data_IF_876085654578
#
_entry.id   IF_876085654578
#
_cell.length_a   1.000
_cell.length_b   1.000
_cell.length_c   1.000
_cell.angle_alpha   90.00
_cell.angle_beta   90.00
_cell.angle_gamma   90.00
#
_symmetry.space_group_name_H-M   'P 1'
#
loop_
_entity.id
_entity.type
_entity.pdbx_description
1 polymer ?
#
# COMPACT_ATOMS: atom_id res chain seq x y z
N UNK A 1 -22.66 -37.03 -0.75
CA UNK A 1 -20.42 -37.18 -0.59
C UNK A 1 -19.95 -38.57 -0.60
N UNK A 2 -18.85 -37.83 -1.68
CA UNK A 2 -18.14 -39.54 -1.26
C UNK A 2 -17.37 -39.93 0.17
N UNK A 3 -17.60 -40.79 0.62
CA UNK A 3 -16.51 -41.21 2.14
C UNK A 3 -15.73 -41.61 1.86
N UNK A 4 -14.13 -40.73 2.05
CA UNK A 4 -12.80 -41.49 2.22
C UNK A 4 -12.74 -42.92 2.79
N UNK A 5 -11.75 -43.62 2.75
CA UNK A 5 -11.58 -44.98 3.70
C UNK A 5 -11.14 -44.61 5.06
N UNK A 6 -12.21 -45.22 6.27
CA UNK A 6 -11.10 -44.90 7.41
C UNK A 6 -9.87 -45.20 7.81
N UNK A 7 -9.32 -44.21 8.10
CA UNK A 7 -8.01 -44.23 8.37
C UNK A 7 -7.49 -45.28 10.17
N UNK A 8 -7.25 -46.30 9.97
CA UNK A 8 -6.96 -46.66 11.47
C UNK A 8 -5.68 -46.48 11.97
N UNK A 9 -4.79 -45.95 13.03
CA UNK A 9 -3.95 -46.47 12.84
C UNK A 9 -4.06 -47.53 15.02
N UNK A 10 -2.83 -47.59 14.89
CA UNK A 10 -2.60 -48.43 16.02
C UNK A 10 -1.10 -47.59 17.04
N UNK A 11 -1.72 -47.91 18.09
CA UNK A 11 -0.18 -47.15 19.33
C UNK A 11 -0.30 -48.08 20.25
N UNK A 12 0.90 -48.51 20.13
CA UNK A 12 1.28 -49.74 21.36
C UNK A 12 2.10 -48.70 22.72
N UNK A 13 1.13 -49.34 23.88
CA UNK A 13 1.78 -48.95 25.51
C UNK A 13 2.02 -50.01 25.64
N UNK A 14 2.64 -50.05 26.93
CA UNK A 14 3.37 -51.42 27.59
C UNK A 14 2.24 -52.54 28.28
N UNK A 15 0.95 -52.10 28.24
CA UNK A 15 -0.34 -52.84 28.38
C UNK A 15 -0.94 -52.81 28.03
N UNK A 16 -1.06 -53.09 26.50
CA UNK A 16 -2.50 -53.55 25.60
C UNK A 16 -2.39 -52.54 24.78
N UNK A 17 -3.11 -53.19 23.22
CA UNK A 17 -2.77 -52.27 21.80
C UNK A 17 -4.68 -51.60 22.11
N UNK A 18 -4.61 -50.55 21.90
CA UNK A 18 -5.59 -49.08 21.80
C UNK A 18 -6.05 -49.05 20.33
N UNK A 19 -7.22 -49.32 19.70
CA UNK A 19 -7.67 -48.88 18.78
C UNK A 19 -8.36 -47.59 18.47
N UNK A 20 -7.45 -46.37 17.94
CA UNK A 20 -7.97 -45.53 17.65
C UNK A 20 -8.49 -45.30 15.80
N UNK A 21 -10.15 -44.93 15.71
CA UNK A 21 -10.60 -45.16 14.28
C UNK A 21 -11.29 -43.61 14.06
N UNK A 22 -10.27 -42.57 13.07
CA UNK A 22 -11.02 -41.56 12.21
C UNK A 22 -11.54 -41.78 11.22
N UNK A 23 -12.46 -41.44 10.72
CA UNK A 23 -13.00 -40.97 9.66
C UNK A 23 -13.51 -39.53 9.37
N UNK A 24 -13.36 -39.26 7.91
CA UNK A 24 -12.77 -38.20 7.00
C UNK A 24 -14.28 -37.70 6.46
N UNK A 25 -14.81 -36.73 6.75
CA UNK A 25 -16.03 -36.61 5.64
C UNK A 25 -15.29 -35.02 4.59
N UNK A 26 -15.53 -34.40 3.45
CA UNK A 26 -15.60 -33.48 3.03
C UNK A 26 -16.59 -32.90 2.38
N UNK A 27 -16.79 -31.72 2.66
CA UNK A 27 -18.26 -30.76 2.71
C UNK A 27 -17.77 -29.61 2.00
N UNK A 28 -17.64 -30.02 0.51
CA UNK A 28 -17.27 -28.98 -0.72
C UNK A 28 -17.74 -27.52 -0.41
N UNK A 29 -19.02 -27.53 0.08
CA UNK A 29 -19.57 -26.13 0.10
C UNK A 29 -19.46 -25.15 1.22
N UNK A 30 -18.88 -25.81 2.44
CA UNK A 30 -18.50 -25.04 3.63
C UNK A 30 -16.87 -24.67 3.34
N UNK A 31 -16.24 -25.43 3.21
CA UNK A 31 -14.66 -24.91 3.23
C UNK A 31 -14.26 -25.35 5.07
N UNK A 32 -14.93 -26.73 5.38
CA UNK A 32 -14.26 -27.26 6.38
C UNK A 32 -14.18 -28.73 6.61
N UNK A 33 -13.03 -29.00 6.83
CA UNK A 33 -12.79 -30.44 7.34
C UNK A 33 -13.49 -31.12 8.22
N UNK A 34 -14.49 -31.82 8.23
CA UNK A 34 -14.77 -33.01 9.42
C UNK A 34 -14.19 -33.91 9.93
N UNK A 35 -13.99 -34.29 11.15
CA UNK A 35 -13.61 -35.59 11.36
C UNK A 35 -14.68 -36.26 12.76
N UNK A 36 -14.43 -37.44 13.09
CA UNK A 36 -15.37 -37.87 13.77
C UNK A 36 -14.08 -38.58 14.34
N UNK A 37 -14.20 -39.08 15.57
CA UNK A 37 -12.90 -39.43 16.54
C UNK A 37 -13.58 -40.56 17.52
N UNK A 38 -13.38 -41.53 17.60
CA UNK A 38 -13.31 -42.58 18.93
C UNK A 38 -12.56 -42.49 19.56
N UNK A 39 -12.85 -42.56 20.49
CA UNK A 39 -11.83 -42.81 21.80
C UNK A 39 -11.87 -44.43 22.49
N UNK A 40 -11.35 -44.42 23.70
CA UNK A 40 -10.97 -46.35 23.97
C UNK A 40 -12.12 -46.44 24.51
N UNK A 41 -13.35 -45.89 25.17
CA UNK A 41 -14.20 -45.95 25.71
C UNK A 41 -16.07 -45.61 24.85
N UNK A 42 -15.31 -45.69 23.50
CA UNK A 42 -16.33 -45.96 22.42
C UNK A 42 -17.04 -44.58 22.28
N UNK A 43 -17.18 -43.17 22.95
CA UNK A 43 -17.54 -41.78 22.62
C UNK A 43 -17.29 -41.21 21.99
N UNK A 44 -18.18 -40.73 20.95
CA UNK A 44 -18.12 -40.29 19.80
C UNK A 44 -17.71 -38.96 19.98
N UNK A 45 -16.94 -38.18 18.92
CA UNK A 45 -16.43 -36.69 19.61
C UNK A 45 -16.18 -36.63 17.89
N UNK A 46 -17.34 -35.05 17.05
CA UNK A 46 -17.10 -34.27 16.48
C UNK A 46 -16.04 -33.45 16.31
N UNK A 47 -15.58 -32.80 15.40
CA UNK A 47 -14.42 -32.05 15.03
C UNK A 47 -14.93 -30.88 13.93
N UNK A 48 -14.52 -30.11 13.60
CA UNK A 48 -14.58 -29.45 12.27
C UNK A 48 -13.25 -27.99 12.30
N UNK A 49 -12.52 -27.92 11.62
CA UNK A 49 -11.33 -27.48 11.80
C UNK A 49 -11.39 -26.69 9.99
N UNK A 50 -11.55 -25.19 10.04
CA UNK A 50 -11.41 -24.54 8.65
C UNK A 50 -10.15 -24.49 7.80
N UNK A 51 -10.80 -24.97 6.51
CA UNK A 51 -9.68 -25.46 5.89
C UNK A 51 -9.21 -23.86 4.50
N UNK A 52 -8.52 -23.29 4.32
CA UNK A 52 -7.72 -22.15 3.51
C UNK A 52 -7.71 -22.95 2.15
N UNK A 53 -8.65 -23.76 1.14
CA UNK A 53 -8.05 -23.46 -0.16
C UNK A 53 -7.08 -22.51 -1.08
N UNK A 54 -5.89 -23.00 -0.98
CA UNK A 54 -5.19 -22.59 -1.98
C UNK A 54 -4.57 -23.19 -3.60
N UNK A 55 -4.65 -23.00 -4.76
CA UNK A 55 -5.10 -23.58 -5.96
C UNK A 55 -3.39 -24.39 -6.26
N UNK A 56 -2.78 -24.44 -5.24
CA UNK A 56 -1.14 -25.31 -5.64
C UNK A 56 -0.94 -25.88 -4.76
N UNK A 57 -0.94 -27.42 -4.66
CA UNK A 57 -0.19 -28.65 -3.77
C UNK A 57 -0.74 -28.59 -2.78
N UNK A 58 -0.73 -30.15 -1.76
CA UNK A 58 -1.36 -30.04 -0.66
C UNK A 58 0.49 -30.50 -0.07
N UNK A 59 0.68 -29.94 1.14
CA UNK A 59 1.57 -29.61 1.89
C UNK A 59 1.90 -29.47 3.43
N UNK A 60 1.31 -30.67 4.28
CA UNK A 60 1.02 -30.89 5.38
C UNK A 60 2.16 -30.72 6.31
N UNK A 61 2.51 -29.71 7.42
CA UNK A 61 3.24 -29.44 8.57
C UNK A 61 2.34 -30.30 9.82
N UNK A 62 1.90 -30.78 10.48
CA UNK A 62 1.68 -31.58 11.41
C UNK A 62 2.83 -31.03 12.59
N UNK A 63 2.44 -29.36 13.09
CA UNK A 63 3.30 -28.87 14.34
C UNK A 63 2.61 -29.74 15.80
N UNK A 64 3.42 -31.34 16.40
CA UNK A 64 3.18 -31.66 17.13
C UNK A 64 3.57 -30.78 18.33
N UNK A 65 2.93 -30.15 19.43
CA UNK A 65 3.73 -29.48 20.83
C UNK A 65 3.75 -30.44 21.39
N UNK A 66 4.34 -31.34 21.89
CA UNK A 66 5.00 -32.31 22.95
C UNK A 66 6.05 -31.72 23.38
N UNK A 67 6.10 -31.39 25.07
CA UNK A 67 7.17 -31.12 26.03
C UNK A 67 8.04 -32.20 26.02
N UNK A 68 9.06 -32.79 26.04
CA UNK A 68 10.43 -33.24 26.09
C UNK A 68 10.46 -34.26 25.63
N UNK A 69 10.91 -35.11 24.69
CA UNK A 69 11.93 -36.19 24.57
C UNK A 69 11.75 -36.14 23.04
N UNK A 70 13.00 -37.02 22.51
CA UNK A 70 13.68 -36.89 21.25
C UNK A 70 13.08 -37.79 20.38
N UNK A 71 12.71 -37.95 19.40
CA UNK A 71 11.67 -38.93 18.32
C UNK A 71 12.44 -38.88 17.16
N UNK A 72 13.14 -39.93 17.33
CA UNK A 72 13.90 -40.80 15.43
C UNK A 72 13.05 -40.41 14.14
N UNK A 73 14.20 -40.44 13.50
CA UNK A 73 13.30 -40.21 12.29
C UNK A 73 12.48 -41.56 11.31
N UNK A 74 11.49 -41.26 11.23
CA UNK A 74 10.60 -42.19 10.86
C UNK A 74 10.11 -41.63 9.32
N UNK A 75 10.64 -42.91 8.45
CA UNK A 75 10.53 -42.63 6.97
C UNK A 75 9.29 -42.16 6.17
N UNK A 76 9.29 -41.67 5.46
CA UNK A 76 8.32 -40.95 4.06
C UNK A 76 8.00 -42.00 3.47
N UNK A 77 6.69 -42.43 4.09
CA UNK A 77 5.99 -43.15 3.20
C UNK A 77 4.55 -42.53 1.85
N UNK A 78 5.46 -42.97 0.65
CA UNK A 78 4.65 -41.73 -0.08
C UNK A 78 3.04 -43.02 -0.34
N UNK A 79 2.01 -41.93 -0.18
CA UNK A 79 1.22 -42.61 -0.57
C UNK A 79 0.54 -42.25 -2.01
N UNK A 80 0.51 -42.83 -2.80
CA UNK A 80 -0.14 -42.97 -4.15
C UNK A 80 -1.30 -43.54 -4.17
N UNK A 81 -2.69 -42.33 -4.39
CA UNK A 81 -3.75 -42.50 -4.66
C UNK A 81 -3.98 -43.43 -5.49
N UNK A 82 -4.75 -44.79 -5.83
CA UNK A 82 -5.59 -45.64 -6.60
C UNK A 82 -6.80 -44.51 -7.21
N UNK A 83 -6.83 -43.36 -7.60
CA UNK A 83 -7.41 -42.60 -8.66
C UNK A 83 -7.84 -43.12 -10.13
N UNK A 84 -8.88 -44.36 -9.92
CA UNK A 84 -9.25 -45.12 -11.36
C UNK A 84 -9.72 -44.20 -12.31
N UNK A 85 -8.83 -44.19 -13.50
CA UNK A 85 -9.48 -43.91 -14.76
C UNK A 85 -10.82 -43.30 -14.99
N UNK A 86 -10.72 -41.67 -14.27
CA UNK A 86 -12.15 -40.77 -15.06
C UNK A 86 -11.53 -40.66 -16.51
N UNK A 87 -12.69 -40.94 -17.15
CA UNK A 87 -12.55 -41.10 -18.67
C UNK A 87 -12.47 -39.82 -19.32
N UNK A 88 -11.24 -39.81 -19.99
CA UNK A 88 -11.51 -38.16 -20.82
C UNK A 88 -12.92 -38.70 -21.72
N UNK A 89 -13.23 -37.43 -20.96
CA UNK A 89 -14.54 -36.34 -21.68
C UNK A 89 -13.91 -35.58 -22.42
N UNK A 90 -13.81 -35.19 -23.71
CA UNK A 90 -13.45 -34.46 -24.78
C UNK A 90 -13.57 -32.96 -23.93
N UNK A 91 -12.10 -32.46 -24.64
CA UNK A 91 -11.55 -31.01 -23.56
C UNK A 91 -13.00 -30.20 -24.73
N UNK A 92 -13.84 -29.35 -23.75
CA UNK A 92 -14.31 -28.52 -23.79
C UNK A 92 -13.39 -27.01 -23.88
N UNK A 93 -12.61 -27.05 -25.00
CA UNK A 93 -11.83 -25.25 -25.36
C UNK A 93 -11.66 -24.76 -24.19
N UNK A 94 -10.30 -24.74 -24.16
CA UNK A 94 -8.88 -24.40 -23.41
C UNK A 94 -8.74 -22.50 -23.22
N UNK A 95 -10.01 -21.94 -23.89
CA UNK A 95 -10.03 -20.68 -24.33
C UNK A 95 -11.26 -19.84 -23.85
N UNK A 96 -12.14 -20.43 -22.64
CA UNK A 96 -12.95 -19.95 -21.69
C UNK A 96 -12.64 -19.81 -20.51
N UNK A 97 -11.83 -18.96 -20.05
CA UNK A 97 -12.41 -18.52 -18.42
C UNK A 97 -11.01 -17.68 -18.05
N UNK A 98 -10.75 -16.52 -19.10
CA UNK A 98 -10.07 -15.53 -18.50
C UNK A 98 -11.30 -14.86 -18.67
N UNK A 99 -12.11 -14.84 -17.85
CA UNK A 99 -13.05 -14.00 -17.29
C UNK A 99 -12.19 -11.98 -16.80
N UNK A 100 -12.35 -11.65 -17.41
CA UNK A 100 -12.00 -10.01 -17.01
C UNK A 100 -12.70 -9.57 -16.04
N UNK A 101 -11.58 -9.48 -14.64
CA UNK A 101 -12.33 -9.45 -13.64
C UNK A 101 -13.06 -7.69 -13.57
N UNK A 102 -14.19 -7.74 -13.58
CA UNK A 102 -14.50 -6.23 -13.87
C UNK A 102 -14.28 -5.53 -12.97
N UNK A 103 -13.05 -4.94 -13.12
CA UNK A 103 -12.99 -3.52 -13.13
C UNK A 103 -11.51 -2.86 -14.16
N UNK A 104 -11.81 -3.31 -15.80
CA UNK A 104 -10.44 -3.16 -16.78
C UNK A 104 -9.83 -2.16 -16.85
N UNK A 105 -9.24 -1.67 -15.89
CA UNK A 105 -8.18 -0.54 -15.69
C UNK A 105 -7.08 -1.33 -15.12
N UNK A 106 -6.32 -1.51 -15.28
CA UNK A 106 -4.24 -1.92 -14.61
C UNK A 106 -4.05 -1.04 -13.32
N UNK A 107 -4.22 -2.10 -12.86
CA UNK A 107 -3.87 -1.26 -10.96
C UNK A 107 -2.83 -0.80 -10.85
N UNK A 108 -1.83 -0.67 -11.73
CA UNK A 108 -0.47 0.52 -11.85
C UNK A 108 -1.06 1.89 -12.48
N UNK A 109 -2.40 1.74 -13.51
CA UNK A 109 -2.64 3.25 -13.98
C UNK A 109 -3.45 3.53 -12.60
N UNK A 110 -3.85 3.12 -12.03
CA UNK A 110 -4.84 3.70 -11.17
C UNK A 110 -4.19 4.45 -10.34
N UNK A 111 -2.98 4.02 -9.99
CA UNK A 111 -1.75 4.27 -8.84
C UNK A 111 -0.85 5.41 -9.30
N UNK A 112 -0.56 5.25 -10.44
CA UNK A 112 0.54 6.29 -11.44
C UNK A 112 -0.03 7.27 -12.05
N UNK A 113 -1.43 7.35 -12.84
CA UNK A 113 -1.91 8.09 -13.67
C UNK A 113 -2.08 9.79 -13.04
N UNK A 114 -2.63 9.90 -11.85
CA UNK A 114 -3.18 11.06 -10.92
C UNK A 114 -1.33 11.94 -10.76
N UNK A 115 -0.83 10.95 -9.98
CA UNK A 115 0.84 11.04 -9.48
C UNK A 115 1.05 12.20 -10.94
N UNK A 116 1.12 11.44 -12.44
CA UNK A 116 2.37 11.83 -13.63
C UNK A 116 1.23 13.02 -14.08
N UNK A 117 0.11 12.97 -14.47
CA UNK A 117 -1.21 14.45 -14.36
C UNK A 117 -0.43 15.32 -13.65
N UNK A 118 -0.23 15.12 -12.65
CA UNK A 118 0.12 16.14 -11.60
C UNK A 118 1.39 16.52 -12.29
N UNK A 119 2.18 15.92 -12.35
CA UNK A 119 3.96 16.35 -12.54
C UNK A 119 4.14 16.70 -14.36
N UNK A 120 3.00 16.06 -14.90
CA UNK A 120 3.03 16.64 -16.54
C UNK A 120 2.09 18.02 -16.94
N UNK A 121 1.19 18.15 -16.05
CA UNK A 121 0.40 19.73 -15.83
C UNK A 121 1.42 20.59 -15.25
N UNK A 122 1.74 19.91 -14.16
CA UNK A 122 3.29 20.86 -13.29
C UNK A 122 4.13 21.47 -14.43
N UNK A 123 4.90 20.37 -15.14
CA UNK A 123 5.94 20.87 -16.04
C UNK A 123 4.92 22.02 -16.85
N UNK A 124 4.31 22.26 -17.70
CA UNK A 124 3.08 22.97 -18.32
C UNK A 124 3.17 23.79 -17.70
N UNK A 125 2.86 24.54 -16.40
CA UNK A 125 2.82 25.47 -15.77
C UNK A 125 3.85 26.52 -15.94
N UNK A 126 5.03 25.81 -16.16
CA UNK A 126 5.98 26.65 -16.35
C UNK A 126 6.18 27.58 -18.05
N UNK A 127 5.50 26.80 -18.74
CA UNK A 127 5.47 27.59 -20.17
C UNK A 127 5.34 28.81 -20.29
N UNK A 128 5.71 30.10 -21.00
CA UNK A 128 5.60 31.40 -20.77
C UNK A 128 4.22 31.52 -21.09
N UNK A 129 3.72 30.89 -22.36
CA UNK A 129 2.45 31.37 -22.85
C UNK A 129 1.00 31.20 -22.15
N UNK A 130 1.38 30.27 -20.88
CA UNK A 130 0.60 29.70 -19.77
C UNK A 130 0.97 30.79 -18.47
N UNK A 131 2.02 31.19 -18.18
CA UNK A 131 2.25 31.59 -16.79
C UNK A 131 1.21 33.25 -16.63
N UNK A 132 0.34 33.82 -17.77
CA UNK A 132 -0.27 35.04 -17.34
C UNK A 132 -2.23 34.52 -17.11
N UNK A 133 -1.61 32.70 -17.36
CA UNK A 133 -3.00 32.45 -17.02
C UNK A 133 -2.83 31.36 -15.92
N UNK A 134 -1.75 31.68 -15.00
CA UNK A 134 -1.41 30.75 -14.17
C UNK A 134 -2.47 30.47 -12.87
N UNK A 135 -3.52 31.06 -12.27
CA UNK A 135 -4.46 30.94 -11.85
C UNK A 135 -5.91 29.85 -11.89
N UNK A 136 -5.72 29.98 -13.68
CA UNK A 136 -6.84 29.40 -14.16
C UNK A 136 -6.06 28.00 -14.28
N UNK A 137 -4.72 27.76 -15.14
CA UNK A 137 -4.14 26.75 -15.16
C UNK A 137 -3.74 25.90 -14.10
N UNK A 138 -3.56 26.29 -12.91
CA UNK A 138 -3.58 25.56 -11.30
C UNK A 138 -4.46 25.01 -11.35
N UNK A 139 -5.69 25.88 -11.18
CA UNK A 139 -6.95 25.24 -10.87
C UNK A 139 -7.66 24.13 -11.71
N UNK A 140 -7.81 24.32 -13.17
CA UNK A 140 -7.68 23.06 -14.01
C UNK A 140 -6.85 21.75 -13.84
N UNK A 141 -5.68 21.95 -13.44
CA UNK A 141 -4.65 20.90 -13.01
C UNK A 141 -5.03 20.03 -11.56
N UNK A 142 -5.90 20.81 -10.44
CA UNK A 142 -6.12 20.16 -9.99
C UNK A 142 -7.95 20.29 -9.57
N UNK A 143 -8.29 20.52 -10.82
CA UNK A 143 -9.44 19.80 -10.94
C UNK A 143 -9.25 18.27 -12.04
N UNK A 144 -8.04 18.44 -12.30
CA UNK A 144 -8.23 17.29 -13.91
C UNK A 144 -7.91 15.88 -12.87
N UNK A 145 -6.25 16.40 -11.78
CA UNK A 145 -5.85 15.51 -10.82
C UNK A 145 -6.96 15.02 -9.84
N UNK A 146 -7.79 15.75 -9.23
CA UNK A 146 -8.79 15.27 -8.43
C UNK A 146 -9.93 14.37 -9.53
N UNK A 147 -10.20 14.88 -10.61
CA UNK A 147 -10.98 13.87 -10.96
C UNK A 147 -10.81 12.68 -11.95
N UNK A 148 -9.18 12.75 -11.85
CA UNK A 148 -8.63 11.33 -12.35
C UNK A 148 -8.83 10.15 -10.67
N UNK A 149 -8.51 11.10 -9.64
CA UNK A 149 -8.24 10.26 -8.39
C UNK A 149 -9.77 9.90 -7.89
N UNK A 150 -10.86 10.94 -8.21
CA UNK A 150 -12.17 10.28 -7.72
C UNK A 150 -12.86 9.25 -8.78
N UNK A 151 -12.24 9.28 -9.81
CA UNK A 151 -12.43 7.94 -11.32
C UNK A 151 -12.21 6.96 -10.78
N UNK A 152 -10.72 6.69 -10.02
CA UNK A 152 -10.40 5.73 -9.45
C UNK A 152 -10.39 5.20 -8.05
N UNK A 153 -11.38 5.94 -7.52
CA UNK A 153 -11.33 6.11 -5.73
C UNK A 153 -11.71 4.62 -5.78
N UNK A 154 -12.50 4.05 -6.12
CA UNK A 154 -12.83 1.95 -5.32
C UNK A 154 -11.52 1.29 -5.69
N UNK A 155 -10.21 1.44 -6.03
CA UNK A 155 -9.27 0.89 -6.24
C UNK A 155 -8.21 1.10 -5.25
N UNK A 156 -8.50 2.41 -4.61
CA UNK A 156 -7.65 2.60 -3.35
C UNK A 156 -8.61 1.94 -2.07
N UNK A 157 -7.19 1.76 -1.25
CA UNK A 157 -8.11 1.71 0.19
C UNK A 157 -9.15 2.50 1.10
N UNK A 158 -10.06 2.01 1.35
CA UNK A 158 -11.14 2.40 2.15
C UNK A 158 -10.30 3.04 3.11
N UNK A 159 -11.18 4.37 3.86
CA UNK A 159 -10.96 4.99 4.41
C UNK A 159 -10.59 4.48 5.88
N UNK A 160 -9.74 4.94 6.46
CA UNK A 160 -9.40 4.06 7.68
C UNK A 160 -9.12 5.09 8.92
N UNK A 161 -9.36 5.46 10.12
CA UNK A 161 -8.99 5.86 11.49
C UNK A 161 -7.73 5.64 12.07
N UNK A 162 -7.06 4.30 12.19
CA UNK A 162 -6.09 3.00 12.62
C UNK A 162 -4.77 4.33 12.52
N UNK A 163 -4.64 4.81 13.29
CA UNK A 163 -3.20 5.65 13.35
C UNK A 163 -3.04 7.15 13.07
N UNK A 164 -4.28 7.37 12.85
CA UNK A 164 -4.30 9.15 12.22
C UNK A 164 -3.38 10.15 13.53
N UNK A 165 -3.74 9.38 14.81
CA UNK A 165 -3.08 10.49 15.67
C UNK A 165 -1.36 10.70 15.71
N UNK A 166 -0.70 9.61 14.82
CA UNK A 166 0.14 9.19 14.32
C UNK A 166 0.98 9.97 13.06
N UNK A 167 -0.13 10.00 12.39
CA UNK A 167 -0.20 11.26 11.27
C UNK A 167 -0.28 12.57 11.26
N UNK A 168 -0.84 12.61 12.26
CA UNK A 168 -1.33 14.26 12.76
C UNK A 168 0.04 14.95 13.75
N UNK A 169 0.75 13.83 14.59
CA UNK A 169 2.13 14.26 15.12
C UNK A 169 2.99 14.27 13.97
N UNK A 170 3.34 13.37 13.16
CA UNK A 170 4.24 13.05 12.34
C UNK A 170 4.29 14.65 11.49
N UNK A 171 3.23 14.85 10.83
CA UNK A 171 2.90 16.20 10.08
C UNK A 171 3.04 17.46 10.76
N UNK A 172 3.16 17.61 11.95
CA UNK A 172 3.48 18.89 12.79
C UNK A 172 4.83 18.73 12.90
N UNK A 173 5.30 17.61 13.54
CA UNK A 173 7.10 17.58 13.66
C UNK A 173 7.29 17.48 11.86
N UNK A 174 6.87 17.21 10.90
CA UNK A 174 7.29 17.01 9.85
C UNK A 174 7.71 18.69 9.22
N UNK A 175 6.07 19.71 9.20
CA UNK A 175 6.18 20.76 9.08
C UNK A 175 7.56 21.48 9.50
N UNK A 176 7.61 21.68 11.18
CA UNK A 176 8.26 22.20 12.25
C UNK A 176 10.00 22.08 11.30
N UNK A 177 10.04 21.23 11.28
CA UNK A 177 11.63 20.46 10.36
C UNK A 177 11.93 21.05 8.99
N UNK A 178 11.22 20.49 8.25
CA UNK A 178 10.85 21.41 7.21
C UNK A 178 11.17 22.52 7.16
N UNK A 179 9.95 24.09 7.36
CA UNK A 179 10.73 25.23 7.80
C UNK A 179 11.82 25.34 8.43
N UNK A 180 12.32 24.47 9.76
CA UNK A 180 13.69 24.80 10.29
C UNK A 180 14.83 24.77 8.91
N UNK A 181 14.67 23.49 8.22
CA UNK A 181 15.90 23.06 7.36
C UNK A 181 15.98 23.97 6.58
N UNK A 182 14.58 24.62 5.83
CA UNK A 182 14.97 25.57 4.93
C UNK A 182 15.10 26.33 5.53
N UNK A 183 15.19 27.42 6.67
CA UNK A 183 16.11 28.57 7.03
C UNK A 183 16.73 28.63 7.29
N UNK A 184 17.59 27.40 7.23
CA UNK A 184 18.65 27.32 7.12
C UNK A 184 19.94 27.07 6.25
N UNK A 185 18.84 27.48 4.62
CA UNK A 185 19.46 27.42 3.73
C UNK A 185 20.44 26.40 2.92
N UNK A 186 20.94 25.17 3.69
CA UNK A 186 21.78 24.16 3.44
C UNK A 186 21.79 24.03 1.88
N UNK A 187 21.01 24.02 1.08
CA UNK A 187 20.92 23.39 -0.09
C UNK A 187 21.70 24.07 -0.98
N UNK A 188 21.87 25.52 -0.78
CA UNK A 188 22.66 26.87 -1.58
C UNK A 188 23.98 26.46 -1.39
N UNK A 189 24.41 25.73 -0.36
CA UNK A 189 25.77 25.33 -0.30
C UNK A 189 26.01 23.89 -1.08
N UNK A 190 24.99 23.15 -1.29
CA UNK A 190 25.16 21.74 -2.32
C UNK A 190 24.66 22.54 -3.84
N UNK A 191 24.11 23.57 -4.70
CA UNK A 191 23.46 23.99 -5.60
C UNK A 191 25.12 24.20 -6.38
N UNK A 192 26.15 24.53 -5.80
CA UNK A 192 27.30 24.80 -6.61
C UNK A 192 27.95 23.39 -6.91
N UNK A 193 27.59 22.51 -6.40
CA UNK A 193 28.15 21.14 -6.69
C UNK A 193 27.72 20.15 -7.84
N UNK A 194 26.28 20.39 -7.63
CA UNK A 194 25.05 19.72 -8.51
C UNK A 194 24.59 20.50 -9.91
N UNK A 195 24.83 19.57 -11.04
CA UNK A 195 24.55 20.47 -12.54
C UNK A 195 23.24 20.93 -12.27
N UNK A 196 23.28 22.44 -12.81
CA UNK A 196 22.04 22.92 -12.63
C UNK A 196 20.89 22.23 -13.23
N UNK A 197 20.72 21.55 -14.20
CA UNK A 197 19.81 20.17 -14.87
C UNK A 197 19.38 19.73 -13.99
N UNK A 198 20.03 18.97 -13.30
CA UNK A 198 19.82 18.14 -11.64
C UNK A 198 19.24 18.96 -10.47
N UNK A 199 19.72 19.99 -10.23
CA UNK A 199 19.57 20.74 -9.08
C UNK A 199 19.37 22.71 -9.75
N UNK A 200 17.96 23.41 -9.31
CA UNK A 200 17.88 24.98 -8.89
C UNK A 200 17.78 25.08 -7.52
N UNK A 201 18.43 25.79 -6.97
CA UNK A 201 18.11 26.51 -5.54
C UNK A 201 17.09 27.70 -6.33
N UNK A 202 16.56 27.93 -7.04
CA UNK A 202 15.80 28.88 -7.35
C UNK A 202 14.32 28.97 -7.38
N UNK A 203 13.36 29.27 -6.10
CA UNK A 203 12.15 28.92 -6.06
C UNK A 203 11.57 30.46 -6.57
N UNK A 204 11.16 30.83 -7.77
CA UNK A 204 10.02 31.85 -8.13
C UNK A 204 8.26 31.29 -7.39
N UNK A 205 8.37 32.69 -6.36
CA UNK A 205 7.06 32.45 -5.85
C UNK A 205 6.09 33.32 -6.74
N UNK A 206 4.86 32.89 -6.45
CA UNK A 206 3.87 33.29 -7.00
C UNK A 206 2.33 34.24 -5.65
N UNK A 207 2.63 35.50 -5.53
CA UNK A 207 2.09 36.39 -4.98
C UNK A 207 0.56 36.51 -4.81
N UNK A 208 -0.58 35.79 -4.25
CA UNK A 208 -1.81 36.39 -5.07
C UNK A 208 -2.07 37.48 -4.92
N UNK A 209 -1.74 38.67 -3.85
CA UNK A 209 -2.09 39.68 -3.31
C UNK A 209 -2.23 40.72 -4.40
N UNK A 210 -0.64 40.36 -5.02
CA UNK A 210 0.04 41.22 -6.03
C UNK A 210 -0.41 41.21 -7.72
N UNK A 211 -0.89 40.16 -7.89
CA UNK A 211 -0.97 39.04 -9.28
C UNK A 211 -2.60 39.57 -9.39
N UNK A 212 -3.28 39.15 -8.48
CA UNK A 212 -4.71 39.56 -9.02
C UNK A 212 -5.36 40.62 -8.41
N UNK A 213 -6.25 41.50 -9.70
CA UNK A 213 -6.60 42.63 -9.07
C UNK A 213 -8.01 42.30 -8.24
N UNK A 214 -8.58 41.62 -7.92
CA UNK A 214 -9.50 41.72 -7.70
C UNK A 214 -9.37 40.65 -5.74
N UNK A 215 -9.52 41.51 -4.48
CA UNK A 215 -9.48 40.97 -3.23
C UNK A 215 -9.72 39.76 -3.40
N UNK A 216 -11.50 39.37 -3.29
CA UNK A 216 -12.34 38.20 -4.15
C UNK A 216 -11.51 37.18 -4.65
N UNK A 217 -11.14 37.38 -5.75
CA UNK A 217 -10.27 36.87 -6.78
C UNK A 217 -9.05 35.96 -5.98
N UNK A 218 -8.45 36.89 -5.05
CA UNK A 218 -6.95 36.52 -4.91
C UNK A 218 -7.83 35.03 -3.90
N UNK A 219 -8.37 35.91 -3.04
CA UNK A 219 -8.84 35.15 -1.81
C UNK A 219 -9.86 33.77 -2.17
N UNK A 220 -9.68 33.39 -3.32
CA UNK A 220 -10.90 32.48 -4.21
C UNK A 220 -9.88 31.21 -4.59
N UNK A 221 -8.17 32.13 -5.24
CA UNK A 221 -7.44 31.58 -5.92
C UNK A 221 -6.63 30.97 -4.56
N UNK A 222 -6.42 31.05 -3.62
CA UNK A 222 -5.57 31.11 -2.16
C UNK A 222 -6.86 29.86 -1.56
N UNK A 223 -7.93 29.97 -1.87
CA UNK A 223 -8.43 28.60 -1.32
C UNK A 223 -8.31 27.60 -2.36
N UNK A 224 -8.51 27.80 -3.45
CA UNK A 224 -8.31 26.12 -4.50
C UNK A 224 -6.81 25.86 -4.01
N UNK A 225 -5.91 26.69 -4.41
CA UNK A 225 -4.60 26.48 -4.17
C UNK A 225 -4.12 25.61 -2.90
N UNK A 226 -5.05 26.15 -1.18
CA UNK A 226 -4.67 25.63 -0.13
C UNK A 226 -5.29 23.91 -0.25
N UNK A 227 -6.55 24.40 -1.12
CA UNK A 227 -7.17 22.53 -0.87
C UNK A 227 -6.27 22.07 -1.90
N UNK A 228 -5.37 22.31 -3.01
CA UNK A 228 -4.79 21.46 -3.82
C UNK A 228 -3.59 21.07 -3.44
N UNK A 229 -2.69 21.64 -2.20
CA UNK A 229 -1.67 21.58 -1.63
C UNK A 229 -2.16 20.80 0.12
N UNK A 230 -2.93 20.87 0.39
CA UNK A 230 -3.95 20.30 1.64
C UNK A 230 -4.39 18.96 1.74
N UNK A 231 -5.06 18.87 0.14
CA UNK A 231 -5.69 17.66 0.08
C UNK A 231 -5.87 16.81 -1.05
N UNK A 232 -5.62 17.44 -2.28
CA UNK A 232 -5.41 17.24 -3.39
C UNK A 232 -3.62 15.60 -3.55
N UNK A 233 -2.50 16.92 -2.87
CA UNK A 233 -1.36 16.29 -3.16
C UNK A 233 -1.13 15.38 -2.23
N UNK A 234 -1.37 15.52 -1.09
CA UNK A 234 -1.22 14.18 -0.44
C UNK A 234 -2.14 13.01 -0.26
N UNK A 235 -3.60 13.12 -1.07
CA UNK A 235 -4.16 12.26 -2.01
C UNK A 235 -3.42 11.12 -3.04
N UNK A 236 -3.21 12.10 -4.15
CA UNK A 236 -2.14 11.76 -5.05
C UNK A 236 -1.21 11.50 -4.89
N UNK A 237 -0.93 12.03 -4.34
CA UNK A 237 1.60 11.65 -3.86
C UNK A 237 1.22 9.85 -3.52
N UNK A 238 0.57 10.24 -1.85
CA UNK A 238 0.46 8.86 -0.85
C UNK A 238 0.12 7.47 -1.54
N UNK A 239 -0.59 7.74 -2.29
CA UNK A 239 -1.06 6.58 -3.50
C UNK A 239 -0.14 6.34 -4.12
N UNK A 240 0.60 7.10 -5.14
CA UNK A 240 2.14 6.94 -5.57
C UNK A 240 3.22 6.37 -4.73
N UNK A 241 3.58 7.06 -3.63
CA UNK A 241 4.50 6.75 -3.35
C UNK A 241 4.29 5.56 -2.16
N UNK A 242 3.10 6.10 -1.35
CA UNK A 242 3.27 4.54 -0.44
C UNK A 242 2.18 3.49 -0.95
N UNK A 243 1.18 3.74 -1.62
CA UNK A 243 -0.05 2.89 -1.90
C UNK A 243 0.71 1.82 -3.39
N UNK A 244 1.71 2.24 -3.90
CA UNK A 244 2.33 1.74 -5.17
C UNK A 244 3.52 1.19 -4.55
N UNK A 245 4.34 2.70 -5.47
CA UNK A 245 5.93 2.46 -5.73
C UNK A 245 6.78 1.47 -4.71
N UNK A 246 6.64 1.96 -3.08
CA UNK A 246 7.19 1.19 -1.96
C UNK A 246 6.90 -0.44 -2.03
N UNK A 247 5.91 -0.83 -2.71
CA UNK A 247 5.23 -1.93 -2.69
C UNK A 247 5.87 -2.79 -3.97
N UNK A 248 5.58 -1.70 -4.97
CA UNK A 248 6.30 -2.41 -6.60
C UNK A 248 7.83 -3.36 -6.09
N UNK A 249 8.24 -1.71 -5.29
CA UNK A 249 10.08 -2.17 -5.80
C UNK A 249 10.39 -3.74 -4.31
N UNK A 250 9.13 -4.07 -3.63
CA UNK A 250 9.25 -5.97 -3.36
C UNK A 250 8.75 -6.59 -4.10
N UNK A 251 7.91 -6.44 -4.99
CA UNK A 251 7.28 -7.44 -6.07
C UNK A 251 6.63 -6.37 -6.81
N UNK A 252 6.80 -6.78 -8.35
CA UNK A 252 5.82 -6.46 -9.78
C UNK A 252 4.26 -6.29 -9.32
N UNK A 253 3.57 -7.70 -8.81
CA UNK A 253 2.49 -7.98 -8.15
C UNK A 253 2.39 -6.99 -6.80
N UNK A 254 2.52 -5.85 -6.60
CA UNK A 254 2.60 -4.96 -5.45
C UNK A 254 1.21 -5.04 -4.44
N UNK A 255 -0.09 -5.32 -5.22
CA UNK A 255 -1.51 -5.52 -4.67
C UNK A 255 -1.13 -6.75 -4.03
N UNK A 256 -0.44 -7.91 -4.09
CA UNK A 256 -0.01 -8.75 -3.15
C UNK A 256 0.67 -8.22 -1.97
N UNK A 257 1.37 -7.77 -1.82
CA UNK A 257 2.60 -7.12 -1.19
C UNK A 257 1.58 -6.42 0.05
N UNK A 258 1.03 -6.84 1.63
CA UNK A 258 0.64 -6.21 2.76
C UNK A 258 1.53 -4.31 2.88
N UNK A 259 0.67 -3.70 2.85
CA UNK A 259 0.88 -2.15 3.16
C UNK A 259 1.58 -2.00 4.10
N UNK A 260 2.62 -1.49 4.30
CA UNK A 260 3.98 -1.21 5.30
C UNK A 260 4.66 -2.52 5.37
N UNK A 261 4.78 -3.48 4.42
CA UNK A 261 6.21 -3.91 4.33
C UNK A 261 7.74 -3.65 4.00
N UNK A 262 8.11 -3.73 5.29
CA UNK A 262 9.44 -3.26 5.09
C UNK A 262 10.89 -4.02 4.58
N UNK A 263 11.38 -3.14 3.33
CA UNK A 263 12.62 -3.68 2.91
C UNK A 263 13.09 -2.71 2.60
N UNK A 264 14.75 -2.97 3.61
CA UNK A 264 15.75 -1.65 3.27
C UNK A 264 15.94 -1.04 1.81
N UNK A 265 15.88 -1.58 0.69
CA UNK A 265 15.73 -1.27 -0.35
C UNK A 265 14.55 -0.63 -1.10
N UNK A 266 13.10 -1.22 -0.75
CA UNK A 266 12.48 0.00 -0.85
C UNK A 266 11.91 1.16 -0.35
N UNK A 267 12.46 0.93 0.99
CA UNK A 267 12.79 2.13 1.88
C UNK A 267 13.34 2.92 1.26
N UNK A 268 14.79 2.95 0.78
CA UNK A 268 16.19 3.78 0.23
C UNK A 268 15.31 4.41 -1.02
N UNK A 269 15.03 3.37 -1.60
CA UNK A 269 15.17 3.55 -3.19
C UNK A 269 13.62 4.90 -3.00
N UNK A 270 12.54 4.70 -2.49
CA UNK A 270 11.85 5.72 -2.28
C UNK A 270 11.77 6.98 -1.67
N UNK A 271 12.93 7.13 -1.03
CA UNK A 271 13.59 8.10 -0.25
C UNK A 271 14.21 9.20 -0.98
N UNK A 272 14.96 8.49 -1.71
CA UNK A 272 15.64 8.84 -2.34
C UNK A 272 15.29 9.29 -3.85
N UNK A 273 14.20 8.43 -4.42
CA UNK A 273 13.16 9.27 -5.80
C UNK A 273 12.34 10.75 -5.31
N UNK A 274 11.68 10.60 -3.94
CA UNK A 274 11.28 11.34 -3.46
C UNK A 274 11.91 12.37 -3.01
N UNK A 275 13.23 12.77 -2.59
CA UNK A 275 13.99 13.65 -2.50
C UNK A 275 14.67 14.49 -3.95
N UNK A 276 15.11 13.39 -5.12
CA UNK A 276 15.04 13.84 -6.21
C UNK A 276 14.20 14.99 -6.78
N UNK A 277 12.53 14.95 -6.85
CA UNK A 277 11.66 15.11 -7.06
C UNK A 277 11.46 16.86 -6.16
N UNK A 278 12.07 16.97 -5.31
CA UNK A 278 12.15 18.18 -4.16
C UNK A 278 13.31 18.88 -4.34
N UNK A 279 12.76 20.55 -4.39
CA UNK A 279 14.17 21.43 -4.45
C UNK A 279 14.82 21.25 -3.30
N UNK A 280 14.04 21.02 -1.82
CA UNK A 280 14.98 20.86 -0.18
C UNK A 280 14.88 19.56 -0.47
N UNK A 281 16.58 19.20 -1.23
CA UNK A 281 17.09 17.80 -0.75
C UNK A 281 16.93 17.27 0.50
N UNK A 282 17.41 17.79 1.63
CA UNK A 282 17.54 17.69 3.34
C UNK A 282 16.58 17.56 3.50
N UNK A 283 15.10 18.64 3.87
CA UNK A 283 14.08 18.53 4.49
C UNK A 283 13.34 17.49 3.44
N UNK A 284 13.35 16.83 2.23
CA UNK A 284 12.74 16.25 1.28
C UNK A 284 12.61 14.64 2.11
N UNK A 285 14.16 14.42 1.80
CA UNK A 285 14.69 13.26 2.67
C UNK A 285 14.33 12.77 4.01
N UNK A 286 14.41 13.61 4.98
CA UNK A 286 13.94 13.94 5.93
C UNK A 286 12.41 13.21 6.48
N UNK A 287 11.65 14.39 5.58
CA UNK A 287 10.07 14.37 6.11
C UNK A 287 9.81 12.54 5.05
N UNK A 288 10.18 12.36 4.08
CA UNK A 288 9.78 11.15 3.32
C UNK A 288 10.22 9.83 4.29
N UNK A 289 11.61 10.01 4.72
CA UNK A 289 12.02 8.50 6.01
C UNK A 289 10.91 8.79 7.32
N UNK A 290 10.12 10.02 7.65
CA UNK A 290 9.16 10.00 8.76
C UNK A 290 7.86 9.42 8.35
N UNK A 291 7.82 9.64 6.72
CA UNK A 291 5.89 9.67 6.16
C UNK A 291 6.51 7.82 6.81
N UNK A 292 7.48 7.59 5.58
CA UNK A 292 7.76 6.25 6.05
C UNK A 292 7.78 5.38 6.58
N UNK A 293 8.32 5.63 8.03
CA UNK A 293 7.83 5.15 9.36
C UNK A 293 6.50 5.40 10.31
N UNK A 294 5.39 6.34 9.87
CA UNK A 294 4.32 6.14 9.40
C UNK A 294 3.32 5.30 9.33
N UNK A 295 4.04 4.84 7.90
CA UNK A 295 3.66 3.68 7.01
C UNK A 295 3.45 2.29 7.72
N UNK A 296 5.09 1.88 8.54
CA UNK A 296 5.51 1.01 8.80
C UNK A 296 4.74 0.75 9.89
N UNK A 297 4.64 2.27 10.90
CA UNK A 297 3.86 2.05 12.28
C UNK A 297 2.59 1.55 12.54
N UNK A 298 1.67 2.17 11.31
CA UNK A 298 0.42 2.04 11.38
C UNK A 298 -0.07 1.21 10.29
N UNK A 299 0.55 0.53 9.81
CA UNK A 299 0.52 0.01 8.21
C UNK A 299 -1.09 0.26 7.32
N UNK A 300 -1.14 1.71 7.68
CA UNK A 300 -2.34 2.16 6.86
C UNK A 300 -1.75 3.67 6.42
N UNK A 301 -2.51 3.60 5.15
CA UNK A 301 -1.73 4.25 4.13
C UNK A 301 -2.84 5.95 4.30
N UNK A 302 -3.60 5.74 5.09
CA UNK A 302 -4.90 7.13 5.60
C UNK A 302 -3.76 7.81 6.51
N UNK A 303 -3.36 7.25 7.20
CA UNK A 303 -2.22 8.22 8.39
C UNK A 303 -1.19 8.70 7.49
N UNK A 304 -0.56 7.95 6.69
CA UNK A 304 0.29 9.11 5.78
C UNK A 304 -0.18 10.11 5.10
N UNK A 305 -1.33 9.98 4.04
CA UNK A 305 -2.19 11.02 3.95
C UNK A 305 -2.94 12.16 5.18
N UNK A 306 -3.39 11.69 6.11
CA UNK A 306 -2.73 13.14 6.83
C UNK A 306 -1.71 13.32 7.64
N UNK A 307 -0.92 12.74 7.41
CA UNK A 307 0.55 13.55 7.68
C UNK A 307 0.51 15.01 7.29
N UNK A 308 0.61 13.80 5.64
CA UNK A 308 1.25 14.78 4.64
C UNK A 308 0.18 16.07 4.58
N UNK A 309 -1.04 15.92 4.56
CA UNK A 309 -2.25 16.93 4.41
C UNK A 309 -2.01 18.01 5.26
N UNK A 310 -1.68 17.50 6.87
CA UNK A 310 -1.12 18.37 8.12
C UNK A 310 -0.10 19.01 8.23
N UNK A 311 0.95 18.37 7.63
CA UNK A 311 2.61 19.32 6.96
C UNK A 311 1.88 20.63 6.42
N UNK A 312 1.38 19.86 4.88
CA UNK A 312 0.80 20.99 3.79
C UNK A 312 -0.13 22.16 4.19
N UNK A 313 -1.08 21.66 5.16
CA UNK A 313 -1.91 22.40 5.81
C UNK A 313 -1.45 23.53 6.41
N UNK A 314 -0.92 23.23 7.54
CA UNK A 314 0.10 24.29 8.24
C UNK A 314 1.39 24.96 7.75
N UNK A 315 2.07 24.37 6.80
CA UNK A 315 2.88 24.80 5.77
C UNK A 315 2.19 26.39 4.83
N UNK A 316 1.01 25.80 3.96
CA UNK A 316 0.53 26.73 3.54
C UNK A 316 -0.11 28.17 4.76
N UNK A 317 -0.45 27.80 5.95
CA UNK A 317 -0.51 28.70 7.09
C UNK A 317 0.33 29.65 7.13
N UNK A 318 1.32 28.97 7.42
CA UNK A 318 2.96 29.28 6.94
C UNK A 318 3.19 30.68 6.32
N UNK A 319 3.09 29.99 4.91
CA UNK A 319 3.14 31.18 4.16
C UNK A 319 2.62 32.15 3.99
N UNK A 320 0.96 31.84 4.19
CA UNK A 320 -0.20 32.84 4.19
C UNK A 320 0.09 34.29 5.63
N UNK A 321 0.95 33.78 6.58
CA UNK A 321 1.13 34.55 7.49
C UNK A 321 2.86 35.25 7.30
N UNK A 322 3.61 35.10 6.80
CA UNK A 322 5.38 35.09 6.79
C UNK A 322 5.16 36.02 5.46
N UNK A 323 4.07 35.89 4.35
CA UNK A 323 4.44 35.84 2.64
C UNK A 323 5.75 35.50 2.39
N UNK A 324 5.76 34.32 3.11
CA UNK A 324 7.52 33.88 2.18
C UNK A 324 6.48 32.58 0.79
N UNK A 325 6.16 33.32 -0.04
CA UNK A 325 5.39 32.87 -1.29
C UNK A 325 6.38 31.83 -2.20
N UNK A 326 7.98 32.11 -1.77
CA UNK A 326 9.05 31.16 -2.46
C UNK A 326 8.31 29.19 -2.18
N UNK A 327 7.64 28.90 -0.82
CA UNK A 327 7.54 27.79 -0.29
C UNK A 327 6.13 27.61 -0.90
N UNK A 328 5.23 28.28 -2.20
CA UNK A 328 4.37 28.10 -2.17
C UNK A 328 3.99 27.44 -3.71
#
# INVERSE_FOLDING_TARGET
MPVLPAVTNWTSYEHGFVRHSRSFGFDEHRQYLRYTETDAEGSLHRNSIPYPCRPSGCYWYLKQRHRHEPIDVLELGEIRSPLRECHAMSTPDENRDLAPSASGSSPILAYVLPFVLFMVLGAAEGWEPLKPYYPFVYTAKIAIVLGCWCYFRRRYPAPSTAGLGWGILAGIVGVIVWIGLWNLNLERHIADILPSWLYSAERIGYDPFTAITSTGGAWAFIAVRLCGLALVVPLMEEVFWRGFLIRYLVKDDFESVPVGTFTPWSFSAVVVLFTLAHPELLAAAIWCAGINWVLYRTKNLWACITAHAVTNLLLGVYILATGSWALW
#
